data_IF_607341217998
#
_entry.id   IF_607341217998
#
_cell.length_a   1.000
_cell.length_b   1.000
_cell.length_c   1.000
_cell.angle_alpha   90.00
_cell.angle_beta   90.00
_cell.angle_gamma   90.00
#
_symmetry.space_group_name_H-M   'P 1'
#
loop_
_entity.id
_entity.type
_entity.pdbx_description
1 polymer ?
#
# COMPACT_ATOMS: atom_id res chain seq x y z
N UNK A 1 7.48 -1.09 35.52
CA UNK A 1 8.34 0.01 34.70
C UNK A 1 7.56 1.03 33.92
N UNK A 2 7.29 2.55 33.60
CA UNK A 2 7.13 2.80 32.45
C UNK A 2 8.61 2.86 31.57
N UNK A 3 7.73 2.39 30.55
CA UNK A 3 8.45 2.31 29.18
C UNK A 3 8.92 3.99 28.95
N UNK A 4 9.50 4.24 28.76
CA UNK A 4 9.98 6.02 28.97
C UNK A 4 10.52 6.19 26.91
N UNK A 5 9.91 5.26 25.99
CA UNK A 5 10.21 5.41 24.76
C UNK A 5 11.84 5.23 24.57
N UNK A 6 12.70 5.29 23.46
CA UNK A 6 13.62 5.05 22.88
C UNK A 6 14.40 6.44 23.94
N UNK A 7 15.70 6.05 24.60
CA UNK A 7 16.84 7.07 25.46
C UNK A 7 17.09 8.34 23.94
N UNK A 8 17.15 7.96 22.84
CA UNK A 8 17.68 8.94 21.51
C UNK A 8 17.02 9.76 21.33
N UNK A 9 15.92 9.65 21.24
CA UNK A 9 15.08 10.87 20.53
C UNK A 9 14.86 12.62 20.94
N UNK A 10 15.09 12.31 22.46
CA UNK A 10 15.68 13.75 23.19
C UNK A 10 16.87 14.52 22.42
N UNK A 11 18.21 13.95 22.62
CA UNK A 11 19.36 14.64 22.18
C UNK A 11 19.57 14.46 20.55
N UNK A 12 18.74 13.51 19.60
CA UNK A 12 18.77 13.65 17.96
C UNK A 12 17.87 14.47 17.62
N UNK A 13 16.76 15.07 18.38
CA UNK A 13 15.95 16.16 17.65
C UNK A 13 16.26 17.57 18.49
N UNK A 14 17.35 17.51 19.10
CA UNK A 14 18.24 18.93 19.22
C UNK A 14 19.13 18.71 18.46
N UNK A 15 19.96 17.95 17.76
CA UNK A 15 20.63 18.42 16.91
C UNK A 15 19.82 18.63 15.73
N UNK A 16 19.04 17.69 15.34
CA UNK A 16 17.98 18.51 13.69
C UNK A 16 17.64 19.86 14.18
N UNK A 17 17.45 19.85 15.29
CA UNK A 17 16.96 21.40 15.20
C UNK A 17 18.05 22.66 15.21
N UNK A 18 19.16 21.82 16.06
CA UNK A 18 20.39 23.09 15.46
C UNK A 18 21.23 22.92 13.51
N UNK A 19 20.72 22.10 12.83
CA UNK A 19 21.15 21.66 11.69
C UNK A 19 19.67 22.57 10.68
N UNK A 20 18.36 22.42 11.60
CA UNK A 20 17.71 23.82 11.11
C UNK A 20 17.80 24.79 11.00
N UNK A 21 18.27 24.96 11.94
CA UNK A 21 18.79 26.47 12.01
C UNK A 21 20.19 27.35 11.09
N UNK A 22 21.04 26.28 10.99
CA UNK A 22 21.85 26.35 10.09
C UNK A 22 21.25 26.82 8.54
N UNK A 23 20.26 25.48 8.18
CA UNK A 23 19.26 26.19 6.65
C UNK A 23 19.01 27.19 6.89
N UNK A 24 18.20 27.95 7.72
CA UNK A 24 18.20 29.17 8.09
C UNK A 24 18.66 30.62 7.53
N UNK A 25 19.97 30.58 7.91
CA UNK A 25 21.12 31.25 8.00
C UNK A 25 20.83 31.70 6.40
N UNK A 26 20.31 30.97 5.14
CA UNK A 26 20.45 31.07 3.87
C UNK A 26 19.31 31.14 3.07
N UNK A 27 18.95 31.74 2.23
CA UNK A 27 16.98 31.57 1.89
C UNK A 27 17.43 30.44 0.49
N UNK A 28 18.70 29.69 0.48
CA UNK A 28 18.96 28.76 -0.89
C UNK A 28 18.38 27.08 0.07
N UNK A 29 18.53 27.27 1.45
CA UNK A 29 18.16 25.80 2.47
C UNK A 29 16.74 25.81 2.51
N UNK A 30 15.83 26.71 1.84
CA UNK A 30 14.58 26.62 2.51
C UNK A 30 14.07 25.40 2.39
N UNK A 31 14.15 24.42 1.70
CA UNK A 31 13.37 22.79 1.63
C UNK A 31 14.32 21.98 2.98
N UNK A 32 15.81 22.26 2.70
CA UNK A 32 16.35 21.60 4.25
C UNK A 32 16.04 21.99 5.48
N UNK A 33 16.04 23.61 4.92
CA UNK A 33 15.26 23.70 6.67
C UNK A 33 14.22 23.38 7.48
N UNK A 34 12.93 23.29 6.45
CA UNK A 34 11.74 22.97 6.60
C UNK A 34 11.49 21.06 6.75
N UNK A 35 12.29 20.60 5.84
CA UNK A 35 12.53 18.93 6.22
C UNK A 35 13.13 18.56 7.72
N UNK A 36 13.95 18.94 7.83
CA UNK A 36 14.45 19.39 9.37
C UNK A 36 13.64 19.77 10.19
N UNK A 37 12.65 20.42 10.26
CA UNK A 37 11.68 20.98 11.06
C UNK A 37 10.68 19.35 11.04
N UNK A 38 10.55 19.11 10.01
CA UNK A 38 9.45 17.94 9.90
C UNK A 38 10.16 16.52 10.13
N UNK A 39 11.44 16.20 10.43
CA UNK A 39 12.07 15.49 10.85
C UNK A 39 11.77 15.23 12.53
N UNK A 40 12.09 16.49 12.91
CA UNK A 40 12.42 16.70 14.50
C UNK A 40 10.81 16.63 14.98
N UNK A 41 9.62 17.29 13.77
CA UNK A 41 8.07 16.94 14.48
C UNK A 41 7.92 15.15 14.75
N UNK A 42 8.56 14.54 13.65
CA UNK A 42 8.50 12.93 13.29
C UNK A 42 8.73 12.24 14.96
N UNK A 43 10.24 12.56 14.99
CA UNK A 43 11.04 11.79 15.81
C UNK A 43 9.97 12.19 17.47
N UNK A 44 9.84 13.33 17.64
CA UNK A 44 8.54 14.08 18.56
C UNK A 44 7.46 12.92 18.96
N UNK A 45 6.77 12.69 17.35
CA UNK A 45 5.55 11.87 17.62
C UNK A 45 5.54 10.60 17.95
N UNK A 46 7.39 9.76 17.18
CA UNK A 46 7.27 8.89 17.76
C UNK A 46 7.65 8.43 19.37
N UNK A 47 8.48 9.79 19.63
CA UNK A 47 8.34 9.26 21.21
C UNK A 47 7.47 8.96 22.04
N UNK A 48 6.60 10.30 21.49
CA UNK A 48 4.99 10.14 22.29
C UNK A 48 4.46 8.34 22.17
N UNK A 49 4.52 7.69 20.91
CA UNK A 49 3.85 6.72 20.40
C UNK A 49 4.79 5.84 20.75
N UNK A 50 6.57 5.69 20.81
CA UNK A 50 6.91 4.23 22.02
C UNK A 50 6.79 4.63 23.69
N UNK A 51 5.93 5.75 24.12
CA UNK A 51 5.84 5.37 25.51
C UNK A 51 4.72 5.17 25.80
N UNK A 52 3.23 5.56 24.67
CA UNK A 52 2.10 4.98 24.86
C UNK A 52 1.71 3.31 24.55
N UNK A 53 2.45 3.06 23.21
CA UNK A 53 2.41 1.65 22.97
C UNK A 53 3.59 0.89 23.95
N UNK A 54 4.14 1.43 24.90
CA UNK A 54 5.23 1.03 25.40
C UNK A 54 6.18 -0.20 24.22
N UNK A 55 6.39 -0.01 23.01
CA UNK A 55 6.84 -0.53 21.87
C UNK A 55 8.32 0.61 21.39
N UNK A 56 9.61 0.44 21.39
CA UNK A 56 10.61 0.84 21.08
C UNK A 56 10.88 0.75 19.25
N UNK A 57 9.88 0.77 18.81
CA UNK A 57 9.90 0.49 17.18
C UNK A 57 10.16 1.57 15.97
N UNK A 58 9.92 2.78 16.59
CA UNK A 58 9.12 4.04 16.28
C UNK A 58 10.38 4.61 15.64
N UNK A 59 11.40 4.77 16.45
CA UNK A 59 13.01 5.53 16.20
C UNK A 59 13.29 5.67 14.79
N UNK A 60 13.22 6.59 14.04
CA UNK A 60 14.21 6.48 12.22
C UNK A 60 13.17 5.66 11.66
N UNK A 61 11.66 5.38 11.93
CA UNK A 61 11.26 4.74 11.06
C UNK A 61 10.68 6.33 10.25
N UNK A 62 10.43 6.03 8.44
CA UNK A 62 9.99 6.61 7.45
C UNK A 62 8.53 7.19 8.26
N UNK A 63 7.59 8.33 7.94
CA UNK A 63 6.46 8.77 8.09
C UNK A 63 5.68 7.64 7.76
N UNK A 64 5.42 7.03 6.34
CA UNK A 64 5.25 5.82 5.85
C UNK A 64 5.14 4.61 7.16
N UNK A 65 6.35 4.28 6.95
CA UNK A 65 6.63 3.21 8.36
C UNK A 65 5.81 3.58 9.42
N UNK A 66 6.17 4.47 9.97
CA UNK A 66 5.06 4.99 11.39
C UNK A 66 3.78 4.73 11.19
N UNK A 67 3.10 4.92 9.90
CA UNK A 67 1.74 4.66 9.57
C UNK A 67 1.29 3.72 9.98
N UNK A 68 2.09 2.53 9.18
CA UNK A 68 1.79 0.72 8.72
C UNK A 68 2.17 0.61 10.02
N UNK A 69 3.04 0.92 11.06
CA UNK A 69 3.25 0.04 12.42
C UNK A 69 2.09 0.47 13.44
N UNK A 70 1.74 1.85 13.44
CA UNK A 70 0.63 2.25 13.91
C UNK A 70 -0.57 1.84 13.43
N UNK A 71 -1.02 1.30 11.71
CA UNK A 71 -2.13 0.29 11.88
C UNK A 71 -1.95 -1.25 11.99
N UNK A 72 -1.13 -1.71 12.36
CA UNK A 72 -0.37 -3.03 12.48
C UNK A 72 -0.49 -3.03 14.02
N UNK A 73 -0.16 -1.89 14.77
CA UNK A 73 -0.63 -2.72 16.49
C UNK A 73 -1.75 -1.61 17.03
N UNK A 74 -2.85 -1.62 15.81
CA UNK A 74 -4.44 -1.24 16.18
C UNK A 74 -4.60 0.35 16.16
N UNK A 75 -3.47 0.78 16.65
CA UNK A 75 -3.52 2.55 16.88
C UNK A 75 -4.28 3.17 15.37
N UNK A 76 -5.20 2.72 14.83
CA UNK A 76 -5.89 3.21 13.65
C UNK A 76 -5.96 5.56 14.01
N UNK A 77 -5.91 5.86 14.93
CA UNK A 77 -6.01 7.14 15.37
C UNK A 77 -4.77 7.93 15.69
N UNK A 78 -3.89 7.11 15.70
CA UNK A 78 -2.50 7.78 15.97
C UNK A 78 -2.24 7.75 14.59
N UNK A 79 -2.03 6.83 13.67
CA UNK A 79 -1.96 6.92 11.90
C UNK A 79 -2.80 7.56 11.53
N UNK A 80 -3.77 8.09 11.46
CA UNK A 80 -4.50 9.02 11.01
C UNK A 80 -3.61 10.66 11.46
N UNK A 81 -3.58 11.08 12.91
CA UNK A 81 -3.13 11.61 13.08
C UNK A 81 -1.30 11.86 12.47
N UNK A 82 -0.96 11.13 12.33
CA UNK A 82 0.43 10.68 11.32
C UNK A 82 0.34 11.59 9.88
N UNK A 83 -0.67 10.91 9.54
CA UNK A 83 -1.29 11.73 7.93
C UNK A 83 -1.76 12.38 7.39
N UNK A 84 -2.49 13.26 8.78
CA UNK A 84 -2.98 14.72 8.86
C UNK A 84 -1.95 15.68 9.03
N UNK A 85 -0.78 15.30 10.02
CA UNK A 85 0.31 16.13 10.30
C UNK A 85 1.12 16.51 9.11
N UNK A 86 1.83 15.09 8.06
CA UNK A 86 2.62 15.25 7.18
C UNK A 86 1.92 15.17 5.77
N UNK A 87 0.64 15.33 5.72
CA UNK A 87 0.15 15.97 4.38
C UNK A 87 -0.06 14.70 3.91
N UNK A 88 -0.20 13.64 4.30
CA UNK A 88 0.04 12.50 3.24
C UNK A 88 -1.20 12.48 2.74
N UNK A 89 -1.10 12.36 0.75
CA UNK A 89 -1.99 12.02 0.33
C UNK A 89 -2.89 11.02 0.26
N UNK A 90 -3.96 11.34 -0.21
CA UNK A 90 -5.13 10.19 -0.04
C UNK A 90 -4.51 9.23 -1.05
N UNK A 91 -3.90 9.39 -2.28
CA UNK A 91 -3.39 8.00 -2.69
C UNK A 91 -2.24 7.30 -1.98
N UNK A 92 -1.37 7.46 -1.45
CA UNK A 92 -0.55 6.57 -0.31
C UNK A 92 -0.85 6.50 0.38
N UNK A 93 -2.43 7.06 1.26
CA UNK A 93 -2.66 6.99 2.56
C UNK A 93 -3.59 5.17 2.08
N UNK A 94 -4.11 5.25 0.97
CA UNK A 94 -4.64 3.76 0.33
C UNK A 94 -3.86 2.76 0.31
N UNK A 95 -2.74 2.85 0.06
CA UNK A 95 -1.91 2.25 -0.43
C UNK A 95 -0.70 1.66 1.02
N UNK A 96 -0.32 2.48 1.97
CA UNK A 96 -0.14 2.06 3.45
C UNK A 96 -1.16 1.51 4.38
N UNK A 97 -2.04 1.79 4.05
CA UNK A 97 -3.74 1.07 4.92
C UNK A 97 -4.14 0.09 4.55
N UNK A 98 -4.16 -0.31 3.39
CA UNK A 98 -4.60 -1.39 2.57
C UNK A 98 -3.30 -2.63 3.22
N UNK A 99 -2.41 -1.91 2.47
CA UNK A 99 -0.95 -3.05 2.91
C UNK A 99 -1.01 -3.66 4.47
N UNK A 100 -1.51 -2.62 5.47
CA UNK A 100 -0.91 -2.70 6.30
C UNK A 100 -2.37 -3.83 7.12
N UNK A 101 -3.51 -3.55 6.95
CA UNK A 101 -4.35 -3.96 6.95
C UNK A 101 -4.29 -5.70 6.55
N UNK A 102 -3.92 -5.92 5.57
CA UNK A 102 -3.83 -6.80 4.75
C UNK A 102 -2.66 -8.14 5.44
N UNK A 103 -1.31 -6.88 6.08
CA UNK A 103 -0.31 -8.01 6.31
C UNK A 103 -0.73 -8.11 8.23
N UNK A 104 -1.54 -8.07 8.41
CA UNK A 104 -2.07 -8.49 9.98
C UNK A 104 -3.33 -9.37 9.63
N UNK A 105 -3.61 -9.60 8.28
CA UNK A 105 -4.71 -10.26 7.84
C UNK A 105 -6.27 -9.90 8.65
N UNK A 106 -6.57 -8.29 8.51
CA UNK A 106 -7.52 -7.68 9.23
C UNK A 106 -8.43 -7.27 8.10
N UNK A 107 -9.26 -8.60 7.34
CA UNK A 107 -9.57 -8.62 5.99
C UNK A 107 -10.92 -8.14 6.43
N UNK A 108 -11.61 -8.45 7.35
CA UNK A 108 -13.03 -7.08 7.97
C UNK A 108 -12.34 -5.84 8.15
N UNK A 109 -11.30 -5.42 8.67
CA UNK A 109 -11.24 -4.04 8.47
C UNK A 109 -10.71 -3.56 7.01
N UNK A 110 -10.30 -4.36 6.56
CA UNK A 110 -9.64 -4.08 4.47
C UNK A 110 -11.04 -3.99 4.14
N UNK A 111 -11.95 -4.68 4.19
CA UNK A 111 -13.60 -4.87 3.50
C UNK A 111 -14.37 -3.47 3.94
N UNK A 112 -14.40 -3.41 5.21
CA UNK A 112 -14.77 -1.93 5.33
C UNK A 112 -14.12 -0.78 5.45
N UNK A 113 -12.74 -0.17 4.86
CA UNK A 113 -11.88 0.60 4.36
C UNK A 113 -12.17 0.52 3.05
N UNK A 114 -12.40 -0.15 2.27
CA UNK A 114 -12.78 -0.67 0.88
C UNK A 114 -14.55 0.06 0.63
N UNK A 115 -15.36 -0.08 2.00
CA UNK A 115 -16.26 0.89 1.29
C UNK A 115 -16.46 2.22 1.72
N UNK A 116 -15.24 3.04 2.73
CA UNK A 116 -15.57 4.07 3.35
C UNK A 116 -15.75 5.06 2.43
N UNK A 117 -15.05 5.13 1.59
CA UNK A 117 -15.07 6.07 0.52
C UNK A 117 -14.30 5.31 -1.36
N UNK A 118 -14.80 6.26 -1.94
CA UNK A 118 -14.16 5.76 -3.12
C UNK A 118 -12.78 5.77 -3.17
N UNK A 119 -11.83 5.04 -3.23
CA UNK A 119 -10.37 4.93 -3.65
C UNK A 119 -9.90 5.82 -4.48
N UNK A 120 -8.67 6.76 -4.48
CA UNK A 120 -8.39 7.88 -5.13
C UNK A 120 -7.91 7.31 -6.49
N UNK A 121 -6.79 5.81 -6.38
CA UNK A 121 -6.51 5.61 -7.61
C UNK A 121 -7.25 3.89 -7.67
N UNK A 122 -8.87 3.78 -7.33
CA UNK A 122 -9.36 2.76 -7.25
C UNK A 122 -8.92 1.92 -6.50
N UNK A 123 -9.23 0.40 -7.09
CA UNK A 123 -9.41 -0.79 -6.21
C UNK A 123 -7.71 -1.67 -5.73
N UNK A 124 -6.64 -0.78 -7.12
CA UNK A 124 -5.50 -1.61 -6.72
C UNK A 124 -4.80 -2.20 -5.65
N UNK A 125 -4.55 -0.96 -4.81
CA UNK A 125 -4.52 -1.16 -3.24
C UNK A 125 -4.55 -2.26 -2.93
N UNK A 126 -6.38 -2.52 -2.82
CA UNK A 126 -6.45 -4.02 -1.98
C UNK A 126 -6.23 -5.43 -2.85
N UNK A 127 -6.54 -5.00 -4.39
CA UNK A 127 -5.93 -6.23 -4.99
C UNK A 127 -4.44 -7.08 -4.81
N UNK A 128 -3.69 -5.73 -4.83
CA UNK A 128 -2.20 -6.29 -4.43
C UNK A 128 -1.95 -6.45 -2.94
N UNK A 129 -2.66 -5.85 -1.92
CA UNK A 129 -2.35 -6.67 -0.71
C UNK A 129 -3.02 -7.91 -0.33
N UNK A 130 -4.08 -8.04 -0.99
CA UNK A 130 -4.61 -9.46 -1.06
C UNK A 130 -3.67 -10.46 -2.16
N UNK A 131 -3.35 -10.10 -3.00
CA UNK A 131 -2.15 -11.01 -3.85
C UNK A 131 -1.09 -11.13 -3.09
N UNK A 132 -0.45 -10.09 -2.20
CA UNK A 132 0.84 -10.33 -2.06
C UNK A 132 0.82 -11.50 -0.21
N UNK A 133 -0.68 -10.94 -0.04
CA UNK A 133 -0.72 -12.20 1.30
C UNK A 133 -1.71 -13.88 1.51
N UNK A 134 -1.79 -14.10 -0.48
CA UNK A 134 -2.39 -15.33 -0.95
C UNK A 134 -3.44 -15.45 -0.98
N UNK A 135 -4.46 -14.20 -0.32
CA UNK A 135 -5.43 -14.13 0.19
C UNK A 135 -6.67 -13.86 -1.45
N UNK A 136 -6.95 -15.49 -2.13
CA UNK A 136 -7.21 -15.49 -3.08
C UNK A 136 -9.04 -14.91 -2.95
N UNK A 137 -9.40 -15.20 -1.59
CA UNK A 137 -11.39 -14.93 -1.42
C UNK A 137 -11.58 -13.47 -1.49
N UNK A 138 -10.61 -12.75 -0.71
CA UNK A 138 -10.35 -11.68 -0.70
C UNK A 138 -10.41 -10.65 -1.51
N UNK A 139 -9.10 -11.08 -2.83
CA UNK A 139 -8.84 -10.56 -3.44
C UNK A 139 -9.94 -10.14 -4.55
N UNK A 140 -11.08 -11.58 -4.63
CA UNK A 140 -12.08 -11.42 -5.51
C UNK A 140 -13.45 -10.35 -5.41
N UNK A 141 -13.23 -10.12 -4.45
CA UNK A 141 -13.90 -8.98 -3.79
C UNK A 141 -14.16 -7.47 -4.52
N UNK A 142 -12.51 -7.81 -5.17
CA UNK A 142 -11.77 -6.24 -5.54
C UNK A 142 -11.33 -5.85 -6.74
N UNK A 143 -10.96 -7.11 -7.54
CA UNK A 143 -10.32 -7.55 -8.68
C UNK A 143 -11.91 -6.93 -9.94
N UNK A 144 -13.10 -7.44 -9.36
CA UNK A 144 -13.60 -7.07 -10.58
C UNK A 144 -14.16 -5.28 -10.24
N UNK A 145 -13.51 -4.72 -9.56
CA UNK A 145 -13.78 -3.08 -9.39
C UNK A 145 -12.88 -2.65 -9.97
N UNK A 146 -11.88 -3.30 -10.15
CA UNK A 146 -10.69 -2.03 -11.10
C UNK A 146 -11.36 -1.79 -12.87
N UNK A 147 -11.14 -0.41 -13.22
CA UNK A 147 -11.43 -0.19 -14.05
C UNK A 147 -11.58 -0.52 -15.22
N UNK A 148 -9.33 -0.83 -15.00
CA UNK A 148 -8.93 -1.51 -16.60
C UNK A 148 -9.32 -2.94 -16.44
N UNK A 149 -9.66 -3.44 -18.08
CA UNK A 149 -9.90 -4.47 -18.02
C UNK A 149 -8.56 -5.49 -18.45
N UNK A 150 -7.68 -4.74 -18.56
CA UNK A 150 -6.45 -5.33 -18.51
C UNK A 150 -5.67 -5.73 -17.36
N UNK A 151 -6.11 -4.61 -15.99
CA UNK A 151 -5.61 -5.16 -14.91
C UNK A 151 -6.24 -5.83 -14.44
N UNK A 152 -7.29 -5.79 -14.38
CA UNK A 152 -8.42 -7.49 -14.10
C UNK A 152 -7.65 -8.28 -14.60
N UNK A 153 -7.37 -8.56 -15.70
CA UNK A 153 -7.35 -9.85 -16.02
C UNK A 153 -5.60 -10.12 -16.18
N UNK A 154 -4.74 -9.27 -15.29
CA UNK A 154 -3.09 -9.53 -14.89
C UNK A 154 -3.94 -10.20 -14.00
N UNK A 155 -4.72 -9.10 -12.84
CA UNK A 155 -5.01 -9.99 -11.13
C UNK A 155 -5.86 -10.97 -11.24
N UNK A 156 -6.60 -11.38 -11.72
CA UNK A 156 -7.25 -12.77 -11.98
C UNK A 156 -6.13 -13.97 -12.26
N UNK A 157 -5.10 -13.42 -13.28
CA UNK A 157 -3.82 -14.37 -13.94
C UNK A 157 -3.20 -14.86 -12.51
N UNK A 158 -2.68 -13.65 -11.64
CA UNK A 158 -1.91 -13.66 -10.21
C UNK A 158 -2.43 -14.56 -9.30
N UNK A 159 -3.96 -14.36 -9.49
CA UNK A 159 -4.85 -15.41 -8.32
C UNK A 159 -4.81 -16.80 -8.56
N UNK A 160 -4.40 -17.36 -10.04
CA UNK A 160 -4.66 -18.64 -10.39
C UNK A 160 -6.30 -18.46 -10.80
N UNK A 161 -7.06 -17.66 -11.72
CA UNK A 161 -7.85 -18.12 -12.53
C UNK A 161 -8.00 -17.68 -13.70
N UNK A 162 -7.59 -18.98 -14.58
CA UNK A 162 -7.59 -18.83 -16.07
C UNK A 162 -8.78 -18.47 -17.16
N UNK A 163 -9.68 -18.54 -16.43
CA UNK A 163 -10.94 -18.24 -17.23
C UNK A 163 -11.49 -16.84 -17.06
N UNK A 164 -11.54 -16.33 -15.90
CA UNK A 164 -11.66 -15.03 -15.47
C UNK A 164 -10.70 -13.98 -15.93
N UNK A 165 -9.64 -14.06 -15.88
CA UNK A 165 -8.49 -13.99 -16.73
C UNK A 165 -8.71 -13.52 -18.27
N UNK A 166 -9.09 -14.93 -18.71
CA UNK A 166 -9.37 -14.83 -20.40
C UNK A 166 -10.63 -13.99 -20.69
N UNK A 167 -11.65 -13.84 -20.39
CA UNK A 167 -12.75 -13.26 -20.18
C UNK A 167 -12.07 -12.19 -20.10
N UNK A 168 -11.66 -11.23 -19.06
CA UNK A 168 -11.18 -9.92 -18.80
C UNK A 168 -10.10 -9.44 -19.80
N UNK A 169 -9.18 -10.56 -20.67
CA UNK A 169 -8.67 -9.94 -21.63
C UNK A 169 -9.44 -9.56 -22.96
N UNK A 170 -10.30 -10.85 -23.09
CA UNK A 170 -11.17 -10.49 -24.17
C UNK A 170 -11.92 -9.14 -24.34
N UNK A 171 -11.85 -8.47 -22.87
CA UNK A 171 -13.00 -7.37 -22.82
C UNK A 171 -11.85 -6.33 -23.34
N UNK A 172 -10.48 -6.28 -23.13
CA UNK A 172 -9.39 -5.51 -23.26
C UNK A 172 -9.13 -5.48 -24.93
N UNK A 173 -9.54 -6.37 -25.58
CA UNK A 173 -9.30 -6.62 -26.97
C UNK A 173 -8.06 -6.32 -27.75
N UNK A 174 -6.92 -7.15 -25.97
CA UNK A 174 -5.66 -7.41 -26.32
C UNK A 174 -5.07 -8.49 -26.67
N UNK A 175 -4.95 -9.00 -28.19
CA UNK A 175 -4.39 -10.28 -28.16
C UNK A 175 -3.28 -10.61 -27.72
N UNK A 176 -2.14 -9.96 -27.47
CA UNK A 176 -0.82 -9.85 -27.36
C UNK A 176 -0.89 -10.26 -25.61
N UNK A 177 -1.96 -9.51 -24.56
CA UNK A 177 -2.38 -10.23 -23.37
C UNK A 177 -2.85 -11.47 -23.63
N UNK A 178 -3.44 -11.66 -24.39
CA UNK A 178 -4.07 -13.23 -24.06
C UNK A 178 -3.08 -13.70 -24.61
N UNK A 179 -1.91 -13.68 -25.04
CA UNK A 179 -0.73 -15.11 -25.22
C UNK A 179 0.22 -14.71 -24.55
N UNK A 180 -0.09 -13.65 -23.76
CA UNK A 180 1.09 -13.29 -22.27
C UNK A 180 0.30 -14.27 -21.31
N UNK A 181 -0.75 -14.55 -21.24
CA UNK A 181 -1.82 -15.33 -20.33
C UNK A 181 -1.63 -16.70 -20.62
N UNK A 182 -1.45 -17.16 -21.58
CA UNK A 182 -1.47 -18.53 -22.50
C UNK A 182 0.23 -18.96 -21.63
N UNK A 183 0.71 -18.20 -22.02
CA UNK A 183 2.39 -18.48 -21.37
C UNK A 183 2.53 -18.69 -20.38
N UNK A 184 1.54 -17.81 -18.77
CA UNK A 184 1.51 -17.39 -17.70
C UNK A 184 0.86 -19.25 -17.23
N UNK A 185 0.19 -19.74 -18.14
CA UNK A 185 -1.06 -21.21 -17.46
C UNK A 185 -0.33 -21.96 -18.53
N UNK A 186 0.78 -21.87 -18.98
CA UNK A 186 1.47 -23.00 -19.64
C UNK A 186 1.24 -24.83 -19.67
N UNK A 187 1.71 -24.84 -17.86
CA UNK A 187 1.76 -25.98 -17.19
C UNK A 187 0.23 -26.38 -16.99
N UNK A 188 -0.72 -25.70 -17.17
CA UNK A 188 -2.16 -25.90 -16.95
C UNK A 188 -3.31 -26.49 -18.00
N UNK A 189 -2.94 -27.44 -18.76
CA UNK A 189 -3.61 -27.91 -19.52
C UNK A 189 -5.14 -27.34 -20.01
N UNK A 190 -6.04 -27.25 -19.06
CA UNK A 190 -7.58 -26.74 -19.29
C UNK A 190 -7.64 -25.46 -19.49
N UNK A 191 -6.32 -24.46 -18.78
CA UNK A 191 -6.17 -23.52 -19.02
C UNK A 191 -5.95 -22.65 -20.35
N UNK A 192 -4.75 -23.60 -20.78
CA UNK A 192 -4.52 -23.52 -21.96
C UNK A 192 -5.74 -23.62 -23.03
N UNK A 193 -6.27 -24.35 -23.42
CA UNK A 193 -7.69 -24.85 -24.05
C UNK A 193 -8.62 -23.97 -24.11
N UNK A 194 -8.64 -23.22 -23.18
CA UNK A 194 -9.93 -21.99 -22.83
C UNK A 194 -9.11 -20.89 -23.08
N UNK A 195 -8.39 -20.61 -23.05
CA UNK A 195 -7.77 -19.10 -23.94
C UNK A 195 -7.55 -19.91 -25.60
N UNK A 196 -7.08 -20.81 -25.79
CA UNK A 196 -7.30 -20.58 -27.43
C UNK A 196 -8.66 -20.69 -28.26
N UNK A 197 -9.27 -21.24 -26.77
CA UNK A 197 -10.68 -21.37 -27.57
C UNK A 197 -11.60 -19.93 -27.75
N UNK A 198 -11.26 -18.99 -27.22
CA UNK A 198 -11.34 -17.21 -26.49
C UNK A 198 -10.47 -16.64 -27.56
N UNK A 199 -9.10 -16.99 -28.10
CA UNK A 199 -8.70 -16.60 -29.51
C UNK A 199 -9.44 -16.59 -30.21
N UNK A 200 -9.48 -17.51 -30.95
CA UNK A 200 -9.93 -18.13 -31.89
C UNK A 200 -11.13 -17.48 -32.38
N UNK A 201 -12.41 -17.48 -31.53
CA UNK A 201 -13.60 -16.38 -31.33
C UNK A 201 -13.24 -15.10 -31.70
N UNK A 202 -12.00 -13.99 -31.07
CA UNK A 202 -11.87 -12.90 -31.30
C UNK A 202 -11.34 -13.07 -32.77
N UNK A 203 -10.67 -13.63 -33.37
CA UNK A 203 -9.94 -13.44 -35.28
C UNK A 203 -8.46 -12.65 -34.87
N UNK A 204 -8.14 -13.13 -33.41
CA UNK A 204 -6.93 -12.35 -33.41
C UNK A 204 -5.59 -13.05 -33.87
N UNK A 205 -5.24 -13.02 -34.96
CA UNK A 205 -3.90 -14.00 -34.89
C UNK A 205 -2.80 -13.15 -34.28
#
# INVERSE_FOLDING_TARGET
>A
MASKGSALHGPRIKEIENAQMCFTETKEHTFESKAAEEHAKLLRIQHELEVSTKQPIFLDSSVSDTIRTCIVLGNHRAAMKVKTEFKVSEKRWYWLKALALAGVKDWDALERFSKEKRPPLGYRPFVEACIKEGEKGEALKYIPKLADPRERAEAFARIGMPKEAADAASQAKDGELLGRLKLSFSQNTAASSILDTLRDRLGVS
#
